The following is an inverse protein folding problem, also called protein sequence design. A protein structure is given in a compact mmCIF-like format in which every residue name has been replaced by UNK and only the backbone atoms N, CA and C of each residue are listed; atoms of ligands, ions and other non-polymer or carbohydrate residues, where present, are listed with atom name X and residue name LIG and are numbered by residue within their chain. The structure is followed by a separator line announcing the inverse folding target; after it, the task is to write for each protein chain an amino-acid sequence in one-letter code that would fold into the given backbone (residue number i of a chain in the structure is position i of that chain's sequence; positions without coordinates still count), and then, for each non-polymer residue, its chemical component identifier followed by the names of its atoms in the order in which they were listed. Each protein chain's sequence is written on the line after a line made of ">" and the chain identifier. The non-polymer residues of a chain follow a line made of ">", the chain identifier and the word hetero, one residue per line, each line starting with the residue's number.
data_IF_628560058063
#
_entry.id   IF_628560058063
#
_cell.length_a   1.000
_cell.length_b   1.000
_cell.length_c   1.000
_cell.angle_alpha   90.00
_cell.angle_beta   90.00
_cell.angle_gamma   90.00
#
_symmetry.space_group_name_H-M   'P 1'
#
loop_
_entity.id
_entity.type
_entity.pdbx_description
1 polymer ?
#
# COMPACT_ATOMS: atom_id res chain seq x y z
N UNK A 1 -5.56 -4.14 2.78
CA UNK A 1 -6.66 -3.88 2.50
C UNK A 1 -7.22 -3.62 0.53
N UNK A 2 -8.17 -3.55 0.52
CA UNK A 2 -8.50 -3.79 -0.87
C UNK A 2 -9.23 -2.63 -1.43
N UNK A 3 -8.06 -2.31 -2.90
CA UNK A 3 -8.19 -0.66 -3.52
C UNK A 3 -8.80 -0.95 -4.57
N UNK A 4 -9.26 -1.79 -5.39
CA UNK A 4 -10.10 -2.51 -6.41
C UNK A 4 -10.75 -3.85 -6.43
N UNK A 5 -12.04 -3.67 -7.11
CA UNK A 5 -12.80 -4.89 -7.33
C UNK A 5 -13.36 -4.62 -8.55
N UNK A 6 -12.91 -5.04 -9.65
CA UNK A 6 -13.70 -5.35 -11.16
C UNK A 6 -13.33 -3.75 -11.70
N UNK A 7 -13.96 -2.57 -12.26
CA UNK A 7 -14.19 -1.60 -11.94
C UNK A 7 -13.60 -0.50 -11.19
N UNK A 8 -13.91 -0.75 -9.76
CA UNK A 8 -14.26 0.07 -8.71
C UNK A 8 -12.79 0.14 -8.10
N UNK A 9 -12.46 1.75 -8.17
CA UNK A 9 -11.12 1.57 -7.29
C UNK A 9 -11.27 2.63 -6.00
N UNK A 10 -10.95 2.51 -4.98
CA UNK A 10 -10.67 3.48 -3.94
C UNK A 10 -9.98 4.71 -4.19
N UNK A 11 -9.80 5.59 -3.29
CA UNK A 11 -9.21 7.25 -3.78
C UNK A 11 -7.24 6.41 -3.74
N UNK A 12 -6.82 7.20 -3.94
CA UNK A 12 -5.03 6.55 -4.16
C UNK A 12 -5.01 7.46 -2.48
N UNK A 13 -3.92 6.83 -2.27
CA UNK A 13 -2.84 7.49 -0.97
C UNK A 13 -3.48 7.25 0.10
N UNK A 14 -4.63 6.51 0.39
CA UNK A 14 -5.24 6.08 1.39
C UNK A 14 -4.71 4.35 1.75
N UNK A 15 -3.90 4.70 2.90
CA UNK A 15 -3.50 3.26 3.45
C UNK A 15 -4.09 3.46 5.00
N UNK A 16 -4.41 1.61 5.49
CA UNK A 16 -4.74 1.76 7.15
C UNK A 16 -3.76 2.07 7.68
N UNK A 17 -3.76 2.83 9.12
CA UNK A 17 -2.98 2.70 10.06
C UNK A 17 -3.04 1.44 10.62
N UNK A 18 -1.75 0.62 11.55
CA UNK A 18 -1.71 -0.33 12.25
C UNK A 18 -3.32 -0.33 13.52
N UNK A 19 -3.44 0.34 14.02
CA UNK A 19 -4.64 0.81 14.46
C UNK A 19 -6.24 0.50 14.23
N UNK A 20 -5.89 0.69 12.68
CA UNK A 20 -7.06 0.61 11.90
C UNK A 20 -7.80 -0.81 11.05
N UNK A 21 -6.96 -1.84 12.09
CA UNK A 21 -7.09 -3.27 11.60
C UNK A 21 -8.86 -3.67 11.43
N UNK A 22 -9.00 -3.33 12.43
CA UNK A 22 -10.39 -3.78 12.60
C UNK A 22 -11.32 -3.22 11.87
N UNK A 23 -10.83 -2.33 11.78
CA UNK A 23 -12.03 -0.98 10.96
C UNK A 23 -12.30 -1.65 9.47
N UNK A 24 -10.48 -2.28 9.09
CA UNK A 24 -10.83 -2.38 7.67
C UNK A 24 -11.78 -4.06 7.31
N UNK A 25 -11.07 -5.22 8.27
CA UNK A 25 -12.03 -6.15 8.97
C UNK A 25 -13.46 -5.97 9.12
N UNK A 26 -13.98 -5.08 9.17
CA UNK A 26 -15.37 -4.67 9.55
C UNK A 26 -15.93 -4.55 8.26
N UNK A 27 -15.30 -4.10 7.24
CA UNK A 27 -15.98 -4.15 5.70
C UNK A 27 -15.48 -5.21 5.33
N UNK A 28 -17.09 -5.59 4.57
CA UNK A 28 -16.98 -6.46 3.99
C UNK A 28 -16.45 -6.98 2.64
N UNK A 29 -15.97 -5.73 1.88
CA UNK A 29 -14.87 -5.67 0.92
C UNK A 29 -13.61 -5.76 1.27
N UNK A 30 -13.50 -6.04 2.84
CA UNK A 30 -12.13 -5.11 3.53
C UNK A 30 -11.68 -3.90 2.75
N UNK A 31 -12.20 -2.88 2.43
CA UNK A 31 -11.75 -1.90 1.66
C UNK A 31 -11.79 -0.58 2.96
N UNK A 32 -10.49 -0.14 3.24
CA UNK A 32 -10.81 1.26 4.33
C UNK A 32 -11.59 2.29 4.06
N UNK A 33 -12.07 2.83 2.58
CA UNK A 33 -12.61 3.75 2.20
C UNK A 33 -14.20 2.93 1.88
N UNK A 34 -15.14 4.10 2.72
CA UNK A 34 -16.40 3.26 3.00
C UNK A 34 -17.51 3.47 1.67
N UNK A 35 -17.02 4.71 0.60
CA UNK A 35 -17.93 4.98 -0.69
C UNK A 35 -17.32 3.78 -1.56
N UNK A 36 -16.36 3.58 -1.47
CA UNK A 36 -15.72 2.78 -2.32
C UNK A 36 -15.91 1.34 -2.40
N UNK A 37 -16.11 0.81 -0.98
CA UNK A 37 -16.75 -0.04 -0.67
C UNK A 37 -18.33 -0.89 -0.87
N UNK A 38 -18.95 0.51 -0.81
CA UNK A 38 -20.59 0.05 -1.00
C UNK A 38 -20.41 -0.06 -3.00
N UNK A 39 -19.52 0.92 -3.58
CA UNK A 39 -19.50 0.53 -4.72
C UNK A 39 -19.07 -0.94 -5.50
N UNK A 40 -17.59 -1.13 -4.83
CA UNK A 40 -17.32 -2.26 -4.97
C UNK A 40 -18.27 -3.81 -4.36
N UNK A 41 -19.28 -3.51 -3.80
CA UNK A 41 -20.22 -4.55 -3.37
C UNK A 41 -21.57 -4.06 -4.67
N UNK A 42 -21.91 -3.60 -5.18
CA UNK A 42 -22.23 -3.40 -5.90
C UNK A 42 -22.15 -3.66 -7.03
N UNK A 43 -20.90 -3.56 -7.62
CA UNK A 43 -20.00 -4.07 -8.54
C UNK A 43 -20.05 -5.67 -8.47
N UNK A 44 -19.99 -6.38 -7.46
CA UNK A 44 -19.93 -7.71 -7.41
C UNK A 44 -21.38 -8.49 -7.07
N UNK A 45 -22.01 -7.55 -7.29
CA UNK A 45 -23.54 -7.86 -7.25
C UNK A 45 -24.41 -7.63 -8.82
N UNK A 46 -23.77 -6.86 -9.06
CA UNK A 46 -24.02 -6.91 -10.82
C UNK A 46 -23.62 -7.94 -11.77
N UNK A 47 -22.14 -7.85 -11.54
CA UNK A 47 -21.31 -9.38 -11.85
C UNK A 47 -22.15 -10.35 -11.77
N UNK A 48 -21.99 -10.90 -10.19
CA UNK A 48 -22.94 -12.10 -9.65
C UNK A 48 -24.70 -12.39 -10.58
N UNK A 49 -25.22 -11.11 -10.98
CA UNK A 49 -27.00 -11.39 -11.28
C UNK A 49 -26.24 -11.85 -12.86
N UNK A 50 -25.47 -11.87 -13.39
CA UNK A 50 -24.95 -11.99 -14.87
C UNK A 50 -24.18 -12.98 -15.03
N UNK A 51 -24.05 -13.49 -13.78
CA UNK A 51 -23.29 -15.50 -13.55
C UNK A 51 -21.52 -14.93 -14.07
N UNK A 52 -21.22 -13.90 -14.13
CA UNK A 52 -20.15 -13.61 -13.97
C UNK A 52 -18.97 -13.41 -13.01
N UNK A 53 -17.04 -13.31 -12.76
CA UNK A 53 -16.63 -13.28 -11.92
C UNK A 53 -15.76 -12.05 -11.92
N UNK A 54 -15.10 -11.48 -10.75
CA UNK A 54 -14.31 -10.38 -10.82
C UNK A 54 -13.25 -10.67 -10.28
N UNK A 55 -11.66 -9.95 -10.95
CA UNK A 55 -11.03 -9.58 -9.92
C UNK A 55 -10.59 -8.61 -8.87
N UNK A 56 -9.72 -8.30 -8.97
CA UNK A 56 -9.22 -7.07 -8.04
C UNK A 56 -7.28 -6.82 -7.60
N UNK A 57 -7.16 -5.82 -7.13
CA UNK A 57 -6.36 -5.47 -6.16
C UNK A 57 -6.47 -5.35 -4.74
N UNK A 58 -5.49 -5.77 -3.72
CA UNK A 58 -5.13 -6.22 -2.68
C UNK A 58 -3.83 -5.23 -2.21
N UNK A 59 -4.16 -3.84 -1.37
CA UNK A 59 -2.70 -3.43 -1.13
C UNK A 59 -2.32 -3.98 0.30
N UNK A 60 -1.10 -4.82 0.75
CA UNK A 60 -0.82 -5.23 2.13
C UNK A 60 0.53 -4.22 2.38
N UNK A 61 0.18 -3.63 3.72
CA UNK A 61 1.19 -2.84 4.33
C UNK A 61 1.87 -2.93 5.62
N UNK A 62 3.10 -3.02 5.89
CA UNK A 62 3.90 -3.35 6.62
C UNK A 62 4.55 -2.60 7.99
N UNK A 63 4.07 -2.11 8.76
CA UNK A 63 4.56 -1.06 9.91
C UNK A 63 5.34 -0.92 10.86
N UNK A 64 6.28 -0.61 11.53
CA UNK A 64 7.75 -0.66 11.79
C UNK A 64 8.64 -1.38 11.49
N UNK A 65 8.96 -1.82 10.21
CA UNK A 65 10.16 -2.83 9.50
C UNK A 65 11.17 -2.10 9.62
N UNK A 66 11.76 -2.86 10.17
CA UNK A 66 13.63 -2.08 10.36
C UNK A 66 14.53 -2.12 9.03
N UNK A 67 15.00 -1.04 9.41
CA UNK A 67 16.65 -0.79 8.30
C UNK A 67 17.04 -1.85 8.01
N UNK A 68 17.32 -1.83 6.88
CA UNK A 68 18.63 -3.34 6.65
C UNK A 68 17.87 -4.70 5.91
N UNK A 69 16.49 -4.86 6.35
CA UNK A 69 16.15 -6.29 5.95
C UNK A 69 15.84 -6.24 3.97
N UNK A 70 16.65 -7.58 4.14
CA UNK A 70 17.01 -8.01 3.34
C UNK A 70 18.27 -7.65 2.58
N UNK A 71 19.23 -7.75 1.53
CA UNK A 71 20.19 -7.48 0.77
C UNK A 71 20.22 -7.25 -0.50
N UNK A 72 21.15 -6.31 -1.10
CA UNK A 72 21.76 -5.92 -2.43
C UNK A 72 23.20 -6.43 -2.72
N UNK A 73 23.46 -7.11 -1.90
CA UNK A 73 24.71 -8.63 -2.33
C UNK A 73 24.69 -9.24 -3.73
N UNK A 74 23.38 -9.77 -3.49
CA UNK A 74 22.92 -10.75 -4.23
C UNK A 74 21.62 -10.65 -5.05
N UNK A 75 21.06 -10.83 -6.19
CA UNK A 75 19.75 -10.68 -6.59
C UNK A 75 18.86 -11.35 -6.31
N UNK A 76 18.93 -12.43 -5.51
CA UNK A 76 17.81 -13.50 -5.01
C UNK A 76 17.66 -12.84 -3.16
N UNK A 77 18.98 -12.27 -2.47
CA UNK A 77 18.17 -11.61 -1.39
C UNK A 77 17.56 -10.26 -1.39
N UNK A 78 17.29 -9.69 -2.44
CA UNK A 78 16.61 -8.35 -2.51
C UNK A 78 15.40 -8.90 -2.17
N UNK A 79 15.04 -7.70 -1.14
CA UNK A 79 13.08 -7.87 -0.09
C UNK A 79 12.13 -7.95 -1.21
N UNK A 80 12.21 -6.83 -2.41
CA UNK A 80 11.22 -6.86 -3.00
C UNK A 80 11.08 -7.93 -4.11
N UNK A 81 12.38 -9.00 -4.27
CA UNK A 81 12.19 -9.98 -4.97
C UNK A 81 11.18 -11.24 -4.11
N UNK A 82 11.83 -11.39 -3.15
CA UNK A 82 11.53 -11.97 -2.19
C UNK A 82 9.71 -12.20 -2.01
N UNK A 83 9.36 -10.88 -1.71
CA UNK A 83 8.32 -10.42 -1.97
C UNK A 83 7.37 -10.82 -2.87
N UNK A 84 7.70 -10.19 -4.05
CA UNK A 84 7.06 -10.69 -5.54
C UNK A 84 7.36 -12.08 -5.81
N UNK A 85 7.89 -12.68 -5.38
CA UNK A 85 8.00 -14.26 -5.69
C UNK A 85 7.01 -14.61 -4.41
N UNK A 86 7.26 -14.88 -3.52
CA UNK A 86 5.98 -15.00 -2.06
C UNK A 86 4.36 -15.06 -3.03
N UNK A 87 4.24 -13.16 -3.07
CA UNK A 87 3.28 -13.09 -3.21
C UNK A 87 2.57 -13.61 -5.00
N UNK A 88 3.72 -13.37 -5.73
CA UNK A 88 3.11 -14.30 -7.56
C UNK A 88 2.43 -15.69 -7.02
N UNK A 89 3.15 -16.58 -6.23
CA UNK A 89 3.10 -17.42 -5.85
C UNK A 89 1.56 -17.88 -4.93
N UNK A 90 1.24 -16.87 -5.11
CA UNK A 90 -0.53 -17.02 -4.45
C UNK A 90 -1.49 -17.19 -5.88
N UNK A 91 -2.21 -18.09 -5.71
CA UNK A 91 -3.08 -18.44 -6.59
C UNK A 91 -4.30 -17.25 -7.54
N UNK A 92 -4.25 -17.47 -8.49
CA UNK A 92 -4.76 -16.17 -9.15
C UNK A 92 -4.13 -14.86 -9.23
N UNK A 93 -3.07 -14.67 -8.78
CA UNK A 93 -2.08 -13.41 -8.54
C UNK A 93 -1.81 -13.19 -10.21
N UNK A 94 -1.77 -11.99 -10.81
CA UNK A 94 -1.33 -11.72 -11.87
C UNK A 94 0.25 -10.98 -12.19
N UNK A 95 0.34 -10.20 -10.71
CA UNK A 95 0.90 -8.85 -10.96
C UNK A 95 1.22 -8.73 -9.30
N UNK A 96 2.59 -8.20 -9.13
CA UNK A 96 2.88 -7.19 -7.98
C UNK A 96 3.92 -6.26 -8.07
N UNK A 97 2.75 -5.37 -7.25
CA UNK A 97 3.45 -4.07 -7.35
C UNK A 97 4.70 -3.52 -6.05
N UNK A 98 5.11 -2.89 -6.03
CA UNK A 98 5.87 -1.85 -4.72
C UNK A 98 5.71 -0.49 -4.98
N UNK A 99 5.36 0.02 -3.56
CA UNK A 99 5.37 1.09 -3.52
C UNK A 99 4.56 1.80 -4.58
N UNK A 100 4.39 3.09 -5.85
CA UNK A 100 3.70 3.30 -6.70
C UNK A 100 3.78 2.37 -8.46
N UNK A 101 4.76 1.51 -8.22
CA UNK A 101 4.40 0.40 -9.02
C UNK A 101 4.39 0.38 -10.59
N UNK A 102 3.69 0.52 -11.15
CA UNK A 102 3.87 1.07 -12.33
C UNK A 102 3.43 2.17 -12.84
N UNK A 103 2.86 3.23 -11.92
CA UNK A 103 2.47 4.02 -12.19
C UNK A 103 4.37 4.87 -11.98
N UNK A 104 4.71 4.52 -11.14
CA UNK A 104 6.35 5.57 -11.17
C UNK A 104 7.42 4.88 -12.57
N UNK A 105 6.80 3.61 -13.19
CA UNK A 105 7.53 3.84 -14.74
C UNK A 105 7.07 4.91 -15.37
N UNK A 106 6.06 5.34 -15.25
CA UNK A 106 5.91 6.79 -15.93
C UNK A 106 6.29 7.67 -15.97
N UNK A 107 7.09 8.10 -14.66
CA UNK A 107 7.47 9.31 -14.41
C UNK A 107 8.84 9.60 -14.84
N UNK A 108 9.18 11.22 -14.66
CA UNK A 108 10.40 11.13 -14.80
C UNK A 108 11.47 11.40 -13.47
N UNK A 109 12.52 10.69 -13.22
CA UNK A 109 13.48 10.39 -12.15
C UNK A 109 13.39 11.87 -11.21
N UNK A 110 12.82 12.99 -11.24
CA UNK A 110 13.17 13.94 -11.19
C UNK A 110 11.69 13.88 -9.97
N UNK A 111 10.85 13.38 -10.10
CA UNK A 111 9.88 12.90 -9.38
C UNK A 111 9.08 11.54 -8.99
N UNK A 112 9.97 10.69 -9.87
CA UNK A 112 9.59 9.16 -9.24
C UNK A 112 10.70 8.77 -7.50
N UNK A 113 11.47 9.00 -6.91
CA UNK A 113 12.07 9.42 -5.99
C UNK A 113 11.83 9.90 -4.96
N UNK A 114 11.90 8.82 -3.63
CA UNK A 114 11.74 9.60 -2.13
C UNK A 114 13.17 10.25 -2.02
N UNK A 115 13.20 11.71 -1.70
CA UNK A 115 14.43 12.35 -1.64
C UNK A 115 14.76 11.99 -0.22
N UNK A 116 15.90 12.42 0.54
CA UNK A 116 16.18 12.16 1.85
C UNK A 116 16.54 13.20 2.49
N UNK A 117 16.29 13.66 3.59
CA UNK A 117 16.06 14.79 4.24
C UNK A 117 16.89 14.55 5.65
N UNK A 118 17.39 15.51 6.38
CA UNK A 118 17.45 15.38 7.24
C UNK A 118 16.29 15.79 8.38
N UNK A 119 16.31 14.78 10.09
CA UNK A 119 15.26 15.56 10.60
C UNK A 119 16.06 15.41 12.32
N UNK A 120 16.45 16.23 12.62
CA UNK A 120 17.21 15.94 13.95
C UNK A 120 16.77 15.48 15.31
N UNK A 121 15.35 15.33 15.14
CA UNK A 121 14.42 14.77 16.17
C UNK A 121 14.56 13.32 16.00
N UNK A 122 15.13 12.73 14.83
CA UNK A 122 14.90 11.20 14.70
C UNK A 122 16.47 10.04 14.68
N UNK A 123 16.73 10.87 16.03
CA UNK A 123 18.30 9.76 16.25
C UNK A 123 18.44 8.38 15.93
N UNK A 124 17.45 7.34 16.08
CA UNK A 124 17.30 6.25 15.85
C UNK A 124 17.72 5.43 14.68
N UNK A 125 17.31 6.63 13.45
CA UNK A 125 17.61 6.13 12.35
C UNK A 125 18.94 7.16 11.79
N UNK A 126 19.82 7.83 12.58
CA UNK A 126 20.66 8.38 12.01
C UNK A 126 20.63 9.74 11.77
N UNK A 127 19.31 10.12 11.75
CA UNK A 127 18.53 11.77 11.58
C UNK A 127 18.31 11.53 10.17
N UNK A 128 17.42 10.29 9.45
CA UNK A 128 17.44 10.85 8.17
C UNK A 128 16.03 10.47 7.87
N UNK A 129 15.25 11.11 7.14
CA UNK A 129 14.28 10.80 6.36
C UNK A 129 13.28 10.72 5.44
N UNK A 130 12.81 10.27 4.90
CA UNK A 130 12.09 10.59 3.47
C UNK A 130 10.82 11.32 3.60
N UNK A 131 10.75 12.30 2.18
CA UNK A 131 9.48 13.23 2.23
C UNK A 131 8.10 12.35 1.14
N UNK A 132 8.59 11.32 0.92
CA UNK A 132 7.61 10.58 0.31
C UNK A 132 7.36 9.36 0.16
N UNK A 133 6.87 8.05 -0.28
CA UNK A 133 7.23 6.36 -0.01
C UNK A 133 6.46 6.14 -1.57
N UNK A 134 7.13 6.73 -2.87
CA UNK A 134 7.09 6.01 -4.12
C UNK A 134 7.16 4.52 -4.26
N UNK A 135 8.64 4.72 -2.96
CA UNK A 135 9.13 2.89 -3.37
C UNK A 135 8.57 1.96 -2.44
N UNK A 136 7.82 2.36 -1.71
CA UNK A 136 6.94 1.50 -0.70
C UNK A 136 7.83 0.88 0.41
N UNK A 137 8.58 1.62 0.65
CA UNK A 137 9.87 1.49 1.81
C UNK A 137 10.89 0.72 1.63
N UNK A 138 10.99 0.11 0.54
CA UNK A 138 12.14 -0.64 -0.48
C UNK A 138 13.21 0.87 -0.51
N UNK A 139 14.86 0.84 0.04
CA UNK A 139 15.70 2.01 -0.20
C UNK A 139 15.72 2.31 0.74
N UNK A 140 14.67 2.19 2.03
CA UNK A 140 15.40 3.08 3.40
C UNK A 140 13.68 3.53 3.99
N UNK A 141 13.56 3.58 5.13
CA UNK A 141 12.22 3.26 5.64
C UNK A 141 12.00 4.90 5.45
N UNK A 142 10.47 5.23 5.84
CA UNK A 142 9.54 6.27 5.67
C UNK A 142 9.40 7.52 6.72
N UNK A 143 9.57 8.57 6.99
CA UNK A 143 8.67 9.28 7.82
C UNK A 143 7.28 8.22 8.44
N UNK A 144 7.13 8.63 9.95
CA UNK A 144 6.30 8.17 9.90
C UNK A 144 5.04 9.34 9.99
N UNK A 145 3.96 8.86 9.46
CA UNK A 145 2.59 9.69 9.11
C UNK A 145 2.25 9.70 10.52
N UNK A 146 2.00 11.11 11.27
CA UNK A 146 0.76 11.71 12.15
C UNK A 146 -0.07 10.97 12.25
N UNK A 147 -0.57 10.54 13.20
CA UNK A 147 -1.97 9.93 13.23
C UNK A 147 -3.15 11.00 12.23
N UNK A 148 -4.02 10.14 11.94
CA UNK A 148 -5.22 10.63 11.25
C UNK A 148 -5.72 10.57 13.14
N UNK A 149 -6.34 11.99 12.50
CA UNK A 149 -7.01 12.67 13.95
C UNK A 149 -8.70 12.40 13.45
N UNK A 150 -9.00 11.05 14.29
CA UNK A 150 -10.36 10.89 13.66
C UNK A 150 -11.46 12.55 14.06
N UNK A 151 -12.26 12.95 13.11
CA UNK A 151 -12.94 13.66 13.24
C UNK A 151 -12.97 14.64 14.26
N UNK A 152 -13.05 15.73 13.99
CA UNK A 152 -13.52 16.80 14.44
C UNK A 152 -15.22 16.47 13.94
N UNK A 153 -15.85 16.14 14.59
CA UNK A 153 -17.67 15.37 13.73
C UNK A 153 -18.14 15.33 15.43
N UNK A 154 -19.27 15.77 15.36
CA UNK A 154 -20.83 16.27 16.25
C UNK A 154 -20.42 16.65 17.50
N UNK A 155 -20.18 17.88 18.04
CA UNK A 155 -21.61 18.33 18.91
C UNK A 155 -22.07 19.31 18.49
#
# INVERSE_FOLDING_TARGET
>A
HVVRIGAVTSPPGVRPAPSERDVVDASEVRCLDPEAAAAMIAEIRAAAKEGDSLGGVAEVVAYGVPVGLGSYVHWDRKLDGLLAGALMSIQAVKAVEIGDGFAQAAQRGSVAHDAIVREDARREAGGFARRSDHAGGIGGGRRRRAPRDRASGDE
#
